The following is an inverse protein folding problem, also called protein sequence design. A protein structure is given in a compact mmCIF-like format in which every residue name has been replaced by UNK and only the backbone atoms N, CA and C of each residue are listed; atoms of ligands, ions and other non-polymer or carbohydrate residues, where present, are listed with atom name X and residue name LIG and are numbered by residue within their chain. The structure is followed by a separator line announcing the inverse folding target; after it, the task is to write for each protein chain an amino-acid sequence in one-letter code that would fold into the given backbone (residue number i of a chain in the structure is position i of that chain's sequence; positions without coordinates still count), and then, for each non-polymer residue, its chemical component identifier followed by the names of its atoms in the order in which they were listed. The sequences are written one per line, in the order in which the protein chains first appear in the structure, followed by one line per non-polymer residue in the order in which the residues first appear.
data_IF_281944337549
#
_entry.id   IF_281944337549
#
_cell.length_a   1.000
_cell.length_b   1.000
_cell.length_c   1.000
_cell.angle_alpha   90.00
_cell.angle_beta   90.00
_cell.angle_gamma   90.00
#
_symmetry.space_group_name_H-M   'P 1'
#
loop_
_entity.id
_entity.type
_entity.pdbx_description
1 polymer ?
#
# COMPACT_ATOMS: atom_id res chain seq x y z
N UNK A 1 -41.42 -51.81 5.28
CA UNK A 1 -40.28 -51.35 5.43
C UNK A 1 -40.16 -49.73 4.98
N UNK A 2 -40.65 -49.14 5.67
CA UNK A 2 -40.62 -47.47 4.58
C UNK A 2 -38.87 -46.92 4.74
N UNK A 3 -38.17 -46.74 3.98
CA UNK A 3 -37.54 -45.99 4.23
C UNK A 3 -37.41 -44.23 4.15
N UNK A 4 -36.95 -43.48 5.44
CA UNK A 4 -37.19 -42.26 5.43
C UNK A 4 -36.03 -41.26 5.04
N UNK A 5 -35.83 -40.76 3.94
CA UNK A 5 -35.13 -39.98 3.30
C UNK A 5 -34.76 -38.58 4.12
N UNK A 6 -33.93 -38.50 4.92
CA UNK A 6 -33.72 -36.95 5.74
C UNK A 6 -32.93 -36.16 4.53
N UNK A 7 -33.57 -35.40 4.02
CA UNK A 7 -33.23 -34.47 3.13
C UNK A 7 -32.56 -33.10 4.14
N UNK A 8 -30.96 -33.43 3.99
CA UNK A 8 -30.40 -32.47 4.75
C UNK A 8 -30.37 -31.40 4.10
N UNK A 9 -30.81 -29.95 4.78
CA UNK A 9 -30.81 -28.66 3.77
C UNK A 9 -28.98 -27.93 4.36
N UNK A 10 -28.66 -27.69 3.32
CA UNK A 10 -27.47 -27.24 3.61
C UNK A 10 -27.64 -25.44 3.63
N UNK A 11 -27.42 -24.88 4.50
CA UNK A 11 -27.80 -23.85 4.46
C UNK A 11 -26.72 -22.74 4.55
N UNK A 12 -26.35 -22.62 2.99
CA UNK A 12 -25.37 -21.85 2.49
C UNK A 12 -25.33 -20.28 2.88
N UNK A 13 -24.77 -20.18 3.86
CA UNK A 13 -24.71 -18.78 4.77
C UNK A 13 -24.11 -17.84 3.71
N UNK A 14 -24.94 -17.46 2.84
CA UNK A 14 -24.28 -16.13 1.82
C UNK A 14 -23.25 -14.62 3.12
N UNK A 15 -22.36 -15.32 3.19
CA UNK A 15 -21.47 -13.91 4.33
C UNK A 15 -21.01 -12.80 2.77
N UNK A 16 -22.81 -11.85 2.69
CA UNK A 16 -22.57 -10.61 2.22
C UNK A 16 -21.20 -10.00 2.50
N UNK A 17 -20.23 -10.23 1.97
CA UNK A 17 -19.25 -8.96 2.15
C UNK A 17 -19.63 -7.54 1.66
N UNK A 18 -20.24 -7.00 3.06
CA UNK A 18 -20.75 -5.68 3.59
C UNK A 18 -19.41 -4.82 2.78
N UNK A 19 -19.59 -4.34 1.77
CA UNK A 19 -18.49 -3.23 1.60
C UNK A 19 -18.81 -2.20 2.74
N UNK A 20 -17.67 -2.17 3.27
CA UNK A 20 -17.64 -0.69 4.56
C UNK A 20 -18.25 0.49 3.39
N UNK A 21 -19.09 1.09 4.05
CA UNK A 21 -19.35 2.09 3.72
C UNK A 21 -18.46 2.91 4.02
N UNK A 22 -17.84 4.39 3.26
CA UNK A 22 -17.09 5.07 3.25
C UNK A 22 -17.55 5.65 4.49
N UNK A 23 -16.44 6.04 5.16
CA UNK A 23 -16.34 7.27 6.60
C UNK A 23 -16.95 8.64 5.63
N UNK A 24 -18.27 8.59 5.94
CA UNK A 24 -18.54 10.01 5.29
C UNK A 24 -17.88 11.37 5.73
N UNK A 25 -17.64 11.66 6.50
CA UNK A 25 -16.74 12.59 7.12
C UNK A 25 -15.26 13.05 6.31
N UNK A 26 -14.41 11.73 6.06
CA UNK A 26 -13.44 11.60 5.33
C UNK A 26 -14.00 12.00 3.85
N UNK A 27 -14.63 11.78 3.61
CA UNK A 27 -15.27 12.14 1.84
C UNK A 27 -15.78 13.23 2.25
N UNK A 28 -16.36 14.06 2.79
CA UNK A 28 -16.93 15.85 3.27
C UNK A 28 -15.02 16.43 2.94
N UNK A 29 -13.87 15.67 3.94
CA UNK A 29 -12.72 16.56 3.82
C UNK A 29 -12.58 16.44 2.53
N UNK A 30 -12.22 15.25 1.91
CA UNK A 30 -11.83 14.92 0.87
C UNK A 30 -12.02 16.04 -0.63
N UNK A 31 -13.69 15.96 -0.62
CA UNK A 31 -14.68 16.68 -1.43
C UNK A 31 -13.84 18.49 -0.88
N UNK A 32 -14.45 19.40 0.42
CA UNK A 32 -14.07 20.15 0.17
C UNK A 32 -12.05 20.41 0.13
N UNK A 33 -10.91 19.69 -0.06
CA UNK A 33 -9.99 19.86 -0.27
C UNK A 33 -9.53 20.36 -1.80
N UNK A 34 -10.47 19.37 -2.44
CA UNK A 34 -10.78 19.27 -4.19
C UNK A 34 -11.74 20.70 -4.69
N UNK A 35 -12.31 20.78 -3.73
CA UNK A 35 -13.38 22.46 -3.75
C UNK A 35 -12.49 23.77 -3.62
N UNK A 36 -11.74 23.19 -2.89
CA UNK A 36 -10.70 24.58 -2.69
C UNK A 36 -11.51 25.66 -1.37
N UNK A 37 -12.20 24.76 -0.67
CA UNK A 37 -13.36 25.26 0.04
C UNK A 37 -12.51 25.54 1.62
N UNK A 38 -11.87 26.34 2.21
CA UNK A 38 -11.50 26.28 3.42
C UNK A 38 -12.52 26.51 4.51
N UNK A 39 -13.68 27.29 4.36
CA UNK A 39 -15.02 27.25 5.08
C UNK A 39 -15.45 26.00 5.61
N UNK A 40 -15.47 25.01 4.77
CA UNK A 40 -15.91 23.81 4.83
C UNK A 40 -15.01 23.10 5.61
N UNK A 41 -13.38 23.10 5.10
CA UNK A 41 -12.30 22.06 6.25
C UNK A 41 -12.66 22.76 7.69
N UNK A 42 -12.52 23.97 7.61
CA UNK A 42 -12.43 24.29 9.00
C UNK A 42 -13.83 24.06 10.06
N UNK A 43 -14.49 24.04 9.58
CA UNK A 43 -16.25 23.25 10.22
C UNK A 43 -16.33 21.73 10.48
N UNK A 44 -15.06 20.84 9.54
CA UNK A 44 -14.91 19.52 10.48
C UNK A 44 -14.23 19.26 11.27
N UNK A 45 -12.99 20.98 11.65
CA UNK A 45 -12.15 20.85 13.07
C UNK A 45 -13.46 20.80 14.18
N UNK A 46 -12.88 20.08 15.38
CA UNK A 46 -13.65 20.66 16.59
C UNK A 46 -13.53 22.46 17.10
N UNK A 47 -14.03 22.73 17.82
CA UNK A 47 -13.89 23.88 17.91
C UNK A 47 -12.80 24.53 19.26
N UNK A 48 -12.37 23.14 19.28
CA UNK A 48 -11.68 23.32 20.51
C UNK A 48 -10.53 21.65 20.43
N UNK A 49 -9.53 21.73 19.21
CA UNK A 49 -8.85 20.61 18.72
C UNK A 49 -7.80 20.09 20.42
N UNK A 50 -7.73 18.50 19.99
CA UNK A 50 -6.45 18.80 21.25
C UNK A 50 -4.85 19.12 20.46
N UNK A 51 -5.00 18.44 19.13
CA UNK A 51 -3.70 19.15 18.61
C UNK A 51 -4.06 18.89 17.07
N UNK A 52 -3.26 20.39 16.62
CA UNK A 52 -2.97 20.52 15.01
C UNK A 52 -2.02 20.88 14.74
N UNK A 53 -0.92 19.89 13.82
CA UNK A 53 0.64 20.07 13.86
C UNK A 53 0.88 19.95 12.40
N UNK A 54 2.34 20.52 12.41
CA UNK A 54 3.29 20.40 10.99
C UNK A 54 4.29 19.55 11.57
N UNK A 55 4.90 18.68 10.37
CA UNK A 55 5.83 17.77 11.02
C UNK A 55 5.84 17.25 12.24
N UNK A 56 4.65 16.72 12.63
CA UNK A 56 4.60 16.33 14.24
C UNK A 56 5.35 16.82 15.36
N UNK A 57 5.55 18.42 15.23
CA UNK A 57 6.08 18.91 16.39
C UNK A 57 5.52 20.51 16.20
N UNK A 58 5.17 21.12 15.04
CA UNK A 58 5.02 22.07 15.68
C UNK A 58 3.13 22.23 15.81
N UNK A 59 2.60 23.33 16.39
CA UNK A 59 1.25 23.46 16.53
C UNK A 59 1.11 24.41 15.72
N UNK A 60 -0.23 24.32 15.10
CA UNK A 60 -0.52 25.59 13.97
C UNK A 60 -2.35 25.73 14.06
N UNK A 61 -2.64 26.65 13.49
CA UNK A 61 -4.09 27.03 13.96
C UNK A 61 -4.65 26.55 12.93
N UNK A 62 -5.99 25.94 13.34
CA UNK A 62 -7.30 25.34 12.67
C UNK A 62 -6.97 25.98 11.22
N UNK A 63 -7.17 27.35 11.26
CA UNK A 63 -7.06 28.25 10.12
C UNK A 63 -5.74 28.25 8.98
N UNK A 64 -5.01 27.79 9.52
CA UNK A 64 -3.84 27.60 8.84
C UNK A 64 -3.67 26.46 8.30
N UNK A 65 -4.08 25.10 8.73
CA UNK A 65 -4.38 24.03 8.43
C UNK A 65 -5.30 23.79 7.08
N UNK A 66 -6.51 24.39 7.51
CA UNK A 66 -7.59 24.55 6.90
C UNK A 66 -7.02 24.87 4.96
N UNK A 67 -6.20 26.86 5.55
CA UNK A 67 -5.61 27.51 4.40
C UNK A 67 -4.34 26.30 3.61
N UNK A 68 -3.92 25.44 4.32
CA UNK A 68 -3.12 24.78 3.51
C UNK A 68 -3.47 24.23 2.44
N UNK A 69 -4.69 22.96 2.73
CA UNK A 69 -5.18 22.44 1.77
C UNK A 69 -6.35 22.80 1.05
N UNK A 70 -6.86 24.27 1.43
CA UNK A 70 -7.75 25.03 0.33
C UNK A 70 -7.01 26.03 -0.56
N UNK A 71 -5.62 25.77 -0.53
CA UNK A 71 -4.57 26.48 -1.33
C UNK A 71 -4.38 25.56 -2.70
N UNK A 72 -4.33 24.48 -2.49
CA UNK A 72 -3.73 23.49 -3.31
C UNK A 72 -4.65 23.87 -4.49
N UNK A 73 -5.52 24.15 -4.23
CA UNK A 73 -6.41 24.32 -6.11
C UNK A 73 -6.18 25.90 -6.44
N UNK A 74 -6.04 26.67 -6.11
CA UNK A 74 -5.91 28.14 -5.96
C UNK A 74 -3.95 27.90 -7.12
N UNK A 75 -3.59 26.97 -6.50
CA UNK A 75 -2.01 26.53 -7.04
C UNK A 75 -2.20 25.63 -8.39
N UNK A 76 -3.43 25.30 -8.94
CA UNK A 76 -3.20 24.36 -9.96
C UNK A 76 -2.99 23.13 -9.60
N UNK A 77 -3.64 22.43 -8.71
CA UNK A 77 -4.03 20.94 -8.22
C UNK A 77 -4.91 20.67 -9.54
N UNK A 78 -3.83 19.23 -10.18
CA UNK A 78 -4.60 18.70 -11.48
C UNK A 78 -4.61 17.25 -10.85
N UNK A 79 -4.03 16.62 -9.55
CA UNK A 79 -4.40 15.26 -9.07
C UNK A 79 -4.59 15.33 -7.65
N UNK A 80 -5.12 14.60 -7.27
CA UNK A 80 -5.63 14.59 -5.59
C UNK A 80 -6.07 13.08 -5.21
N UNK A 81 -4.79 12.42 -5.01
CA UNK A 81 -4.94 10.91 -4.76
C UNK A 81 -4.79 10.31 -2.95
N UNK A 82 -5.91 10.84 -2.14
CA UNK A 82 -5.65 10.33 -0.54
C UNK A 82 -6.04 8.86 -0.84
N UNK A 83 -4.87 8.28 0.04
CA UNK A 83 -5.11 6.97 0.43
C UNK A 83 -5.24 6.38 1.48
N UNK A 84 -5.82 5.67 1.90
CA UNK A 84 -6.17 5.65 3.66
C UNK A 84 -5.34 4.27 3.93
N UNK A 85 -4.18 4.79 4.89
CA UNK A 85 -3.00 3.98 4.94
C UNK A 85 -3.69 2.85 6.35
N UNK A 86 -4.38 3.72 7.74
CA UNK A 86 -4.80 3.18 8.49
C UNK A 86 -6.03 3.60 8.49
N UNK A 87 -7.10 2.73 9.68
CA UNK A 87 -8.55 3.26 9.85
C UNK A 87 -8.62 2.42 10.66
N UNK A 88 -8.82 2.96 11.78
CA UNK A 88 -9.53 1.96 13.23
C UNK A 88 -10.40 2.70 14.00
N UNK A 89 -11.44 2.35 13.19
CA UNK A 89 -12.93 2.82 13.89
C UNK A 89 -13.86 2.61 15.42
N UNK A 90 -13.81 3.51 15.62
CA UNK A 90 -14.64 3.18 16.96
C UNK A 90 -15.86 3.48 17.19
N UNK A 91 -16.74 3.25 18.59
CA UNK A 91 -18.21 3.89 18.50
C UNK A 91 -18.03 5.23 18.59
N UNK A 92 -17.65 6.39 19.34
CA UNK A 92 -17.30 7.61 19.17
C UNK A 92 -15.86 8.13 18.42
N UNK A 93 -15.33 7.71 18.34
CA UNK A 93 -13.82 7.98 17.94
C UNK A 93 -13.41 6.85 16.63
N UNK A 94 -12.56 8.29 15.40
CA UNK A 94 -12.08 7.11 14.64
C UNK A 94 -10.62 7.76 14.46
N UNK A 95 -9.43 6.74 14.30
CA UNK A 95 -8.49 7.33 13.96
C UNK A 95 -8.36 6.51 12.26
N UNK A 96 -7.26 7.30 11.72
CA UNK A 96 -6.93 7.13 10.56
C UNK A 96 -5.78 8.41 9.85
N UNK A 97 -4.82 7.47 9.03
CA UNK A 97 -3.61 7.84 8.40
C UNK A 97 -4.41 7.61 6.89
N UNK A 98 -3.72 8.96 6.63
CA UNK A 98 -3.64 8.94 4.60
C UNK A 98 -2.04 9.63 3.84
N UNK A 99 -2.28 9.05 3.28
CA UNK A 99 -0.71 8.87 2.60
C UNK A 99 -1.50 9.69 1.53
N UNK A 100 -1.09 11.11 0.65
CA UNK A 100 -1.83 12.02 -0.19
C UNK A 100 -0.89 12.63 -1.33
N UNK A 101 -1.06 12.11 -2.30
CA UNK A 101 0.10 12.61 -3.39
C UNK A 101 -1.39 13.12 -4.63
N UNK A 102 -0.20 14.62 -4.35
CA UNK A 102 -0.40 15.56 -5.22
C UNK A 102 0.52 16.00 -6.27
N UNK A 103 -0.69 16.24 -7.30
CA UNK A 103 0.19 17.44 -8.26
C UNK A 103 -0.44 18.72 -8.43
N UNK A 104 0.37 20.25 -8.01
CA UNK A 104 -0.07 21.38 -8.36
C UNK A 104 1.08 22.14 -8.18
N UNK A 105 0.76 22.89 -9.57
CA UNK A 105 1.29 23.80 -10.09
C UNK A 105 3.03 23.12 -10.96
N UNK A 106 2.08 22.04 -10.95
CA UNK A 106 3.35 21.06 -12.07
C UNK A 106 4.45 20.25 -11.37
N UNK A 107 4.41 20.63 -9.92
CA UNK A 107 5.39 19.87 -8.81
C UNK A 107 4.47 18.46 -8.21
N UNK A 108 5.08 17.91 -7.85
CA UNK A 108 4.71 16.36 -7.20
C UNK A 108 4.59 16.92 -5.65
N UNK A 109 3.60 16.68 -5.06
CA UNK A 109 3.85 16.68 -3.16
C UNK A 109 3.26 15.42 -2.51
N UNK A 110 4.01 14.96 -1.72
CA UNK A 110 3.43 14.14 -1.39
C UNK A 110 2.97 14.67 0.34
N UNK A 111 1.79 14.28 1.22
CA UNK A 111 1.86 14.30 2.27
C UNK A 111 1.33 13.65 2.56
N UNK A 112 1.84 12.91 4.38
CA UNK A 112 0.85 12.27 5.42
C UNK A 112 0.32 12.59 6.20
N UNK A 113 -1.15 12.44 6.29
CA UNK A 113 -2.32 12.80 7.42
C UNK A 113 -2.48 11.68 8.59
N UNK A 114 -2.23 12.36 9.39
CA UNK A 114 -2.67 11.35 11.08
C UNK A 114 -3.99 12.24 11.34
N UNK A 115 -5.36 11.62 11.20
CA UNK A 115 -6.68 12.50 11.71
C UNK A 115 -7.14 11.49 12.65
N UNK A 116 -7.48 12.33 13.95
CA UNK A 116 -8.15 11.52 15.28
C UNK A 116 -9.41 12.11 15.12
N UNK A 117 -10.57 11.58 14.76
CA UNK A 117 -12.31 11.92 14.36
C UNK A 117 -12.89 11.87 16.04
N UNK A 118 -13.91 12.63 16.30
CA UNK A 118 -14.25 12.13 17.41
C UNK A 118 -16.34 12.81 17.12
N UNK A 119 -16.92 12.19 17.76
CA UNK A 119 -18.16 12.14 17.83
C UNK A 119 -18.76 13.38 18.56
N UNK A 120 -18.98 14.60 18.12
CA UNK A 120 -19.47 15.62 19.23
C UNK A 120 -21.19 16.12 18.73
N UNK A 121 -21.88 17.02 19.61
CA UNK A 121 -22.66 17.08 18.75
C UNK A 121 -22.56 18.64 18.06
N UNK A 122 -23.22 17.90 17.25
CA UNK A 122 -23.23 18.61 15.36
C UNK A 122 -22.79 17.23 14.00
N UNK A 123 -22.27 16.12 14.91
CA UNK A 123 -21.58 15.13 13.99
C UNK A 123 -19.93 15.15 14.50
N UNK A 124 -19.57 14.61 13.62
CA UNK A 124 -18.23 14.09 13.35
C UNK A 124 -17.12 15.32 13.34
N UNK A 125 -16.04 15.45 14.02
CA UNK A 125 -14.85 16.70 14.14
C UNK A 125 -13.56 16.18 14.38
N UNK A 126 -12.68 16.59 13.49
CA UNK A 126 -11.44 16.43 13.73
C UNK A 126 -11.14 17.14 14.88
N UNK A 127 -10.61 15.87 15.94
CA UNK A 127 -9.91 16.57 16.94
C UNK A 127 -8.36 16.56 17.38
N UNK A 128 -8.11 15.55 16.77
CA UNK A 128 -6.60 16.35 16.40
C UNK A 128 -6.16 15.91 14.57
N UNK A 129 -5.42 16.42 14.53
CA UNK A 129 -4.40 16.34 13.15
C UNK A 129 -2.79 16.81 13.18
N UNK A 130 -2.35 15.78 12.38
CA UNK A 130 -0.69 15.93 12.81
C UNK A 130 -0.33 16.13 10.61
N UNK A 131 0.14 16.79 10.33
CA UNK A 131 0.67 16.76 8.70
C UNK A 131 2.30 16.20 8.58
N UNK A 132 2.52 15.62 7.96
CA UNK A 132 3.99 15.84 7.74
C UNK A 132 4.05 16.48 5.91
N UNK A 133 5.11 17.05 5.34
CA UNK A 133 4.96 17.07 3.57
C UNK A 133 6.41 16.54 3.11
N UNK A 134 6.52 15.65 2.07
CA UNK A 134 7.84 15.85 1.71
C UNK A 134 7.79 16.39 0.19
N UNK A 135 8.76 17.37 0.39
CA UNK A 135 9.34 18.36 -0.71
C UNK A 135 9.54 17.44 -1.99
N UNK A 136 9.62 18.15 -3.10
CA UNK A 136 9.69 17.73 -4.17
C UNK A 136 10.69 16.91 -4.73
N UNK A 137 12.07 17.41 -3.73
CA UNK A 137 13.34 16.45 -4.08
C UNK A 137 12.57 14.73 -3.37
N UNK A 138 12.16 15.00 -2.25
CA UNK A 138 12.29 13.70 -1.54
C UNK A 138 10.73 13.14 -1.94
N UNK A 139 9.51 13.57 -2.71
CA UNK A 139 8.97 13.14 -4.00
C UNK A 139 9.69 12.56 -4.73
N UNK A 140 10.25 12.76 -5.24
CA UNK A 140 11.60 11.93 -6.99
C UNK A 140 12.17 11.23 -6.27
N UNK A 141 12.34 10.61 -4.78
CA UNK A 141 12.89 9.40 -4.11
C UNK A 141 12.19 8.96 -3.72
N UNK A 142 10.74 9.43 -3.70
CA UNK A 142 10.03 7.89 -3.83
C UNK A 142 8.94 6.92 -4.17
N UNK A 143 8.93 5.55 -3.92
CA UNK A 143 8.21 4.67 -5.17
C UNK A 143 7.49 5.36 -5.62
N UNK A 144 6.74 5.04 -7.57
CA UNK A 144 5.27 5.23 -7.93
C UNK A 144 4.33 4.34 -6.77
N UNK A 145 3.30 5.10 -6.45
CA UNK A 145 2.28 4.71 -5.73
C UNK A 145 1.26 3.94 -6.98
N UNK A 146 0.85 2.53 -6.68
CA UNK A 146 -0.70 2.26 -7.02
C UNK A 146 -1.69 3.24 -7.08
N UNK A 147 -2.12 3.75 -8.15
CA UNK A 147 -3.53 4.27 -8.46
C UNK A 147 -4.76 3.69 -7.60
N UNK A 148 -4.95 2.32 -7.46
CA UNK A 148 -5.65 1.40 -7.27
C UNK A 148 -5.14 0.03 -6.79
N UNK A 149 -5.39 -0.61 -5.64
CA UNK A 149 -5.18 -2.26 -5.72
C UNK A 149 -5.48 -2.76 -6.45
N UNK A 150 -4.24 -3.85 -6.88
CA UNK A 150 -4.68 -4.57 -8.07
C UNK A 150 -4.64 -6.00 -7.10
N UNK A 151 -6.17 -5.93 -7.08
CA UNK A 151 -6.85 -7.20 -5.84
C UNK A 151 -6.59 -8.96 -6.38
N UNK A 152 -6.13 -8.72 -7.63
CA UNK A 152 -5.71 -10.29 -8.37
C UNK A 152 -3.62 -10.16 -8.82
N UNK A 153 -3.13 -9.63 -7.70
CA UNK A 153 -2.08 -9.46 -7.85
C UNK A 153 -1.41 -10.56 -7.36
N UNK A 154 -1.57 -11.57 -6.29
CA UNK A 154 -1.31 -12.89 -6.03
C UNK A 154 -2.38 -13.61 -5.95
N UNK A 155 -1.94 -14.95 -6.75
CA UNK A 155 -3.14 -15.73 -6.81
C UNK A 155 -3.82 -16.70 -5.45
N UNK A 156 -4.69 -17.83 -5.74
CA UNK A 156 -4.76 -18.23 -4.84
C UNK A 156 -3.40 -19.05 -3.70
N UNK A 157 -3.17 -18.66 -2.18
CA UNK A 157 -2.12 -19.16 -1.92
C UNK A 157 -2.06 -20.43 -2.57
N UNK A 158 -2.82 -21.34 -2.68
CA UNK A 158 -2.34 -23.03 -3.15
C UNK A 158 -1.57 -23.17 -4.66
N UNK A 159 -1.71 -22.19 -5.34
CA UNK A 159 -1.23 -21.65 -6.53
C UNK A 159 0.20 -21.82 -6.42
N UNK A 160 0.95 -21.46 -5.24
CA UNK A 160 2.34 -20.99 -5.32
C UNK A 160 3.55 -22.00 -5.37
N UNK A 161 3.32 -23.20 -5.79
CA UNK A 161 3.94 -24.40 -5.76
C UNK A 161 4.42 -24.37 -7.56
N UNK A 162 3.03 -24.24 -7.78
CA UNK A 162 2.66 -24.42 -9.74
C UNK A 162 3.48 -23.22 -9.84
N UNK A 163 2.97 -22.22 -9.79
CA UNK A 163 3.51 -20.47 -9.97
C UNK A 163 5.27 -20.72 -10.00
N UNK A 164 5.64 -20.95 -8.84
CA UNK A 164 7.17 -21.01 -9.26
C UNK A 164 8.01 -21.89 -9.85
N UNK A 165 7.33 -23.27 -9.78
CA UNK A 165 7.72 -23.97 -10.86
C UNK A 165 7.54 -23.62 -12.23
N UNK A 166 6.42 -22.57 -12.37
CA UNK A 166 6.21 -22.19 -13.83
C UNK A 166 7.56 -20.65 -14.10
N UNK A 167 7.94 -20.44 -13.34
CA UNK A 167 8.62 -19.00 -13.62
C UNK A 167 10.68 -19.70 -13.60
N UNK A 168 10.39 -20.31 -12.62
CA UNK A 168 11.56 -21.39 -12.86
C UNK A 168 12.01 -22.07 -14.18
N UNK A 169 11.36 -22.46 -15.20
CA UNK A 169 11.08 -23.09 -16.48
C UNK A 169 11.36 -21.72 -17.30
N UNK A 170 10.26 -21.21 -17.09
CA UNK A 170 10.44 -19.43 -18.33
C UNK A 170 11.76 -19.30 -17.77
N UNK A 171 12.35 -18.67 -16.53
CA UNK A 171 13.54 -18.43 -16.31
C UNK A 171 14.70 -18.85 -17.14
N UNK A 172 14.58 -20.19 -16.70
CA UNK A 172 15.45 -21.16 -17.68
C UNK A 172 15.25 -21.10 -19.40
N UNK A 173 14.49 -21.05 -20.16
CA UNK A 173 14.19 -20.47 -21.42
C UNK A 173 14.78 -19.37 -21.49
N UNK A 174 14.91 -18.03 -20.75
CA UNK A 174 15.10 -16.93 -20.79
C UNK A 174 16.01 -16.62 -20.84
N UNK A 175 16.51 -17.09 -20.00
CA UNK A 175 18.07 -16.99 -19.60
C UNK A 175 18.01 -16.02 -18.14
N UNK A 176 16.80 -15.70 -17.58
CA UNK A 176 16.52 -14.64 -16.47
C UNK A 176 17.03 -15.40 -15.44
N UNK A 177 16.95 -14.82 -13.98
CA UNK A 177 16.73 -15.21 -12.73
C UNK A 177 14.73 -15.20 -12.63
N UNK A 178 14.55 -15.69 -11.86
CA UNK A 178 13.38 -15.50 -10.95
C UNK A 178 13.88 -14.68 -9.66
N UNK A 179 12.71 -13.71 -9.51
CA UNK A 179 12.26 -12.60 -8.46
C UNK A 179 10.91 -13.19 -7.71
N UNK A 180 11.01 -13.65 -6.64
CA UNK A 180 10.00 -13.99 -5.43
C UNK A 180 9.92 -13.04 -4.87
N UNK A 181 8.35 -12.52 -4.90
CA UNK A 181 7.64 -11.62 -4.24
C UNK A 181 6.91 -12.47 -3.17
N UNK A 182 7.19 -12.55 -2.01
CA UNK A 182 5.88 -12.80 -0.73
C UNK A 182 5.25 -11.65 -0.84
N UNK A 183 4.00 -12.15 -0.38
CA UNK A 183 3.11 -10.85 0.50
C UNK A 183 1.23 -11.46 0.08
N UNK A 184 0.56 -10.51 -0.02
CA UNK A 184 -0.50 -10.63 -0.26
C UNK A 184 -1.55 -9.38 -1.06
N UNK A 185 -2.71 -10.12 -1.40
CA UNK A 185 -3.76 -8.75 -2.09
C UNK A 185 -4.21 -7.86 -0.86
N UNK A 186 -3.88 -7.90 0.46
CA UNK A 186 -4.32 -6.67 1.28
C UNK A 186 -3.11 -5.82 1.62
N UNK A 187 -1.84 -6.50 1.21
CA UNK A 187 -0.48 -5.88 1.35
C UNK A 187 -0.55 -4.65 0.48
N UNK A 188 0.04 -3.21 0.67
CA UNK A 188 0.24 -1.99 0.05
C UNK A 188 1.90 -2.03 -0.16
N UNK A 189 2.37 -2.21 0.68
CA UNK A 189 3.79 -2.23 0.08
C UNK A 189 4.08 -3.21 -1.25
N UNK A 190 3.36 -4.29 -1.22
CA UNK A 190 3.50 -5.42 -2.02
C UNK A 190 3.33 -5.03 -3.68
N UNK A 191 1.96 -3.85 -3.59
CA UNK A 191 1.60 -3.05 -4.50
C UNK A 191 2.27 -1.85 -5.35
N UNK A 192 2.63 -1.33 -4.24
CA UNK A 192 3.62 0.02 -4.58
C UNK A 192 5.16 -1.50 -5.07
N UNK A 193 5.51 -2.23 -5.02
CA UNK A 193 6.78 -2.69 -5.04
C UNK A 193 6.41 -3.41 -6.66
N UNK A 194 5.19 -3.68 -7.04
CA UNK A 194 4.88 -3.83 -8.15
C UNK A 194 4.74 -3.08 -8.83
N UNK A 195 4.35 -1.67 -8.73
CA UNK A 195 3.90 -0.35 -9.49
C UNK A 195 5.27 -0.19 -9.62
N UNK A 196 6.28 -0.28 -9.29
CA UNK A 196 7.69 0.11 -9.44
C UNK A 196 8.34 -0.82 -10.49
N UNK A 197 8.09 -1.82 -10.24
CA UNK A 197 8.82 -2.91 -11.23
C UNK A 197 8.18 -2.78 -12.63
N UNK A 198 6.94 -2.02 -12.79
CA UNK A 198 6.27 -2.11 -13.69
C UNK A 198 6.45 -0.83 -14.34
N UNK A 199 6.93 -0.03 -13.59
CA UNK A 199 7.25 1.58 -14.10
C UNK A 199 8.07 1.56 -15.31
N UNK A 200 8.04 2.58 -16.33
CA UNK A 200 9.48 3.31 -17.48
C UNK A 200 10.43 3.19 -16.80
N UNK A 201 10.77 3.38 -15.56
CA UNK A 201 11.73 3.50 -15.39
C UNK A 201 12.82 1.94 -14.84
N UNK A 202 12.02 1.58 -14.86
CA UNK A 202 12.50 -0.49 -14.09
C UNK A 202 12.10 -1.45 -14.58
N UNK A 203 10.69 -1.29 -15.56
CA UNK A 203 10.36 -2.19 -16.24
C UNK A 203 11.41 -2.78 -17.59
N UNK A 204 11.98 -2.07 -18.31
CA UNK A 204 13.21 -3.02 -19.07
C UNK A 204 14.56 -3.49 -18.32
N UNK A 205 14.57 -3.26 -16.88
CA UNK A 205 15.82 -3.49 -16.15
C UNK A 205 15.12 -5.13 -15.50
N UNK A 206 13.97 -4.68 -14.90
CA UNK A 206 13.81 -6.31 -14.89
C UNK A 206 13.07 -7.40 -15.50
N UNK A 207 12.09 -6.57 -16.86
CA UNK A 207 11.68 -7.54 -17.87
C UNK A 207 13.23 -8.24 -18.93
N UNK A 208 14.21 -7.51 -18.87
CA UNK A 208 15.70 -8.10 -19.39
C UNK A 208 16.15 -8.91 -18.55
N UNK A 209 16.06 -8.84 -17.01
CA UNK A 209 16.87 -10.08 -16.14
C UNK A 209 15.87 -10.86 -15.20
N UNK A 210 14.91 -10.95 -14.99
CA UNK A 210 13.88 -11.12 -14.02
C UNK A 210 12.68 -12.02 -14.74
N UNK A 211 11.93 -12.94 -14.22
CA UNK A 211 11.23 -13.08 -14.11
C UNK A 211 9.96 -13.44 -12.60
N UNK A 212 9.44 -12.77 -12.38
CA UNK A 212 8.58 -11.75 -11.57
C UNK A 212 7.70 -12.65 -10.95
N UNK A 213 7.45 -13.38 -9.83
CA UNK A 213 6.31 -14.11 -9.24
C UNK A 213 5.98 -14.04 -8.00
N UNK A 214 4.45 -13.81 -7.65
CA UNK A 214 4.20 -12.70 -6.42
C UNK A 214 3.60 -14.45 -6.09
N UNK A 215 4.05 -14.56 -4.39
CA UNK A 215 3.58 -15.79 -3.70
C UNK A 215 2.48 -15.75 -2.72
N UNK A 216 1.26 -15.57 -2.98
CA UNK A 216 0.42 -15.42 -1.97
C UNK A 216 0.47 -16.01 -0.04
N UNK A 217 0.70 -15.40 0.88
CA UNK A 217 0.79 -15.82 1.95
C UNK A 217 -0.72 -16.17 2.39
N UNK A 218 -1.82 -15.86 2.14
CA UNK A 218 -2.90 -15.76 2.85
C UNK A 218 -3.56 -14.54 2.97
N UNK A 219 -4.44 -14.02 3.33
CA UNK A 219 -5.10 -13.24 4.31
C UNK A 219 -4.99 -13.15 5.49
N UNK A 220 -4.28 -14.06 6.10
CA UNK A 220 -3.09 -14.11 7.81
C UNK A 220 -2.08 -14.06 7.68
N UNK A 221 -2.10 -14.14 6.52
CA UNK A 221 -0.22 -14.10 6.74
C UNK A 221 0.73 -15.50 7.21
N UNK A 222 0.06 -16.75 6.87
CA UNK A 222 0.05 -17.81 7.02
C UNK A 222 0.45 -19.32 6.26
N UNK A 223 -0.10 -18.96 5.20
CA UNK A 223 0.42 -19.96 4.09
C UNK A 223 1.50 -19.51 3.26
N UNK A 224 2.08 -20.69 2.98
CA UNK A 224 3.22 -20.71 1.60
C UNK A 224 4.52 -20.61 3.04
N UNK A 225 4.38 -20.23 4.28
CA UNK A 225 5.69 -19.98 5.22
C UNK A 225 6.86 -21.43 5.08
N UNK A 226 6.26 -22.33 5.00
CA UNK A 226 7.41 -23.84 4.15
C UNK A 226 7.85 -23.32 3.06
N UNK A 227 7.20 -22.95 2.12
CA UNK A 227 7.75 -22.14 1.14
C UNK A 227 8.90 -21.08 1.22
N UNK A 228 8.65 -20.20 1.84
CA UNK A 228 9.60 -18.85 2.40
C UNK A 228 10.75 -19.52 3.26
N UNK A 229 10.47 -20.22 3.92
CA UNK A 229 11.36 -21.40 5.16
C UNK A 229 12.33 -21.85 4.07
N UNK A 230 11.95 -22.85 3.30
CA UNK A 230 13.09 -23.21 2.17
C UNK A 230 13.55 -22.78 1.57
N UNK A 231 13.41 -21.38 0.99
CA UNK A 231 13.83 -20.21 0.03
C UNK A 231 15.07 -19.68 0.91
N UNK A 232 14.48 -20.01 2.62
CA UNK A 232 15.49 -18.87 3.37
C UNK A 232 14.94 -17.50 3.58
N UNK A 233 13.79 -17.48 2.85
CA UNK A 233 13.37 -15.84 2.95
C UNK A 233 12.94 -15.68 4.43
N UNK A 234 12.47 -14.33 5.18
CA UNK A 234 11.90 -14.13 6.65
C UNK A 234 11.02 -13.32 6.70
N UNK A 235 9.76 -14.06 6.63
CA UNK A 235 8.43 -13.36 6.67
C UNK A 235 8.13 -12.74 8.13
N UNK A 236 8.79 -13.30 9.06
CA UNK A 236 8.77 -12.73 10.32
C UNK A 236 9.03 -11.29 10.51
N UNK A 237 9.44 -10.51 9.51
CA UNK A 237 10.13 -9.18 9.34
C UNK A 237 8.81 -8.19 8.15
N UNK A 238 8.03 -8.98 8.45
CA UNK A 238 7.05 -8.23 7.42
C UNK A 238 6.95 -8.39 5.50
N UNK A 239 6.14 -8.06 5.03
CA UNK A 239 6.17 -8.13 3.44
C UNK A 239 5.94 -6.44 2.79
N UNK A 240 6.19 -6.90 1.44
CA UNK A 240 6.93 -7.62 0.62
C UNK A 240 8.19 -8.22 1.05
N UNK A 241 8.54 -9.46 0.97
CA UNK A 241 9.58 -10.05 1.41
C UNK A 241 10.00 -11.13 0.01
N UNK A 242 11.54 -10.63 -0.08
CA UNK A 242 12.12 -10.93 -1.62
C UNK A 242 12.96 -12.12 -1.24
N UNK A 243 13.06 -13.23 -2.03
CA UNK A 243 14.32 -14.09 -2.96
C UNK A 243 14.65 -13.84 -4.38
N UNK A 244 15.60 -14.37 -4.61
CA UNK A 244 16.33 -14.48 -6.25
C UNK A 244 16.80 -16.28 -6.51
N UNK A 245 16.15 -16.46 -7.03
CA UNK A 245 16.85 -17.97 -7.62
C UNK A 245 17.24 -17.67 -8.72
N UNK A 246 18.22 -18.94 -8.98
CA UNK A 246 18.84 -18.97 -10.51
C UNK A 246 17.93 -20.01 -11.04
N UNK A 247 18.07 -20.19 -12.07
CA UNK A 247 16.51 -21.03 -12.87
C UNK A 247 16.70 -22.76 -12.56
N UNK A 248 17.91 -23.15 -11.85
CA UNK A 248 18.34 -24.34 -11.17
C UNK A 248 17.09 -24.14 -9.75
N UNK A 249 16.47 -22.73 -9.46
CA UNK A 249 15.88 -23.29 -7.85
C UNK A 249 17.21 -23.03 -6.90
N UNK A 250 18.40 -22.91 -7.59
CA UNK A 250 19.70 -22.51 -6.47
C UNK A 250 19.14 -20.98 -5.97
N UNK A 251 19.03 -20.27 -4.71
CA UNK A 251 18.71 -19.58 -4.00
C UNK A 251 20.30 -18.51 -4.27
N UNK A 252 19.91 -17.58 -4.47
CA UNK A 252 21.44 -16.44 -4.72
C UNK A 252 21.29 -15.02 -3.58
N UNK A 253 19.44 -14.84 -3.58
CA UNK A 253 19.13 -13.73 -2.13
C UNK A 253 18.25 -14.73 -1.38
N UNK A 254 18.62 -13.97 0.01
CA UNK A 254 17.03 -14.18 0.49
C UNK A 254 16.74 -13.33 1.33
N UNK A 255 16.07 -12.65 1.54
CA UNK A 255 15.57 -10.99 2.54
C UNK A 255 15.69 -12.13 3.97
N UNK A 256 16.27 -11.12 4.67
CA UNK A 256 16.39 -11.50 6.26
C UNK A 256 16.18 -10.75 7.40
N UNK A 257 16.18 -9.72 6.65
CA UNK A 257 15.91 -8.12 7.22
C UNK A 257 14.44 -6.94 7.35
N UNK A 258 13.92 -7.80 6.49
CA UNK A 258 12.20 -6.45 6.29
C UNK A 258 13.38 -5.45 5.67
N UNK A 259 14.12 -5.42 4.34
CA UNK A 259 14.35 -4.52 3.63
C UNK A 259 13.75 -3.92 2.52
N UNK A 260 12.36 -4.34 2.71
CA UNK A 260 11.09 -3.74 1.63
C UNK A 260 10.22 -3.83 1.92
N UNK A 261 10.30 -4.00 3.31
CA UNK A 261 8.79 -4.30 4.28
C UNK A 261 7.82 -2.64 4.61
N UNK A 262 8.81 -1.99 4.15
CA UNK A 262 8.06 -0.34 4.04
C UNK A 262 8.81 0.19 3.08
N UNK A 263 8.25 0.20 2.15
CA UNK A 263 8.35 1.24 0.94
C UNK A 263 8.42 2.86 0.64
N UNK A 264 8.08 3.25 2.08
CA UNK A 264 7.99 4.32 2.35
C UNK A 264 9.48 4.79 2.85
N UNK A 265 10.72 3.56 3.44
CA UNK A 265 11.69 3.95 3.89
C UNK A 265 13.14 3.73 2.93
N UNK A 266 12.53 3.36 1.81
CA UNK A 266 13.55 2.50 0.06
C UNK A 266 12.65 4.01 -0.31
N UNK A 267 14.26 4.20 -1.60
CA UNK A 267 13.90 4.93 -2.69
C UNK A 267 13.86 4.35 -4.02
N UNK A 268 13.70 4.76 -5.10
CA UNK A 268 14.10 4.30 -6.65
C UNK A 268 15.71 3.57 -6.76
N UNK A 269 16.30 4.29 -6.10
CA UNK A 269 18.14 3.72 -6.42
C UNK A 269 18.28 2.37 -5.19
N UNK A 270 17.42 2.76 -4.13
CA UNK A 270 17.66 1.33 -3.63
C UNK A 270 16.93 -0.43 -4.28
N UNK A 271 15.90 -0.27 -4.74
CA UNK A 271 15.24 -0.82 -5.75
C UNK A 271 16.33 -0.68 -6.95
N UNK A 272 16.81 0.25 -7.45
CA UNK A 272 17.57 -0.38 -8.57
C UNK A 272 18.95 -1.05 -8.07
N UNK A 273 19.76 -0.33 -7.31
CA UNK A 273 20.94 -1.12 -6.75
C UNK A 273 20.77 -2.60 -6.24
N UNK A 274 19.52 -2.92 -5.61
CA UNK A 274 18.94 -4.39 -5.74
C UNK A 274 18.86 -5.22 -6.97
N UNK A 275 18.25 -4.82 -8.03
CA UNK A 275 18.13 -5.45 -9.30
C UNK A 275 19.69 -5.33 -9.84
N UNK A 276 20.34 -4.32 -9.79
CA UNK A 276 21.67 -4.36 -10.48
C UNK A 276 22.73 -5.46 -9.83
N UNK A 277 22.44 -5.42 -8.89
CA UNK A 277 23.15 -6.40 -8.08
C UNK A 277 22.92 -7.91 -8.14
N UNK A 278 21.56 -8.16 -8.00
CA UNK A 278 21.14 -9.67 -8.58
C UNK A 278 20.63 -10.27 -9.60
N UNK A 279 20.58 -9.13 -10.96
CA UNK A 279 20.20 -9.34 -12.02
C UNK A 279 21.83 -10.89 -12.33
N UNK A 280 21.11 -11.86 -13.50
CA UNK A 280 22.55 -12.53 -14.15
C UNK A 280 23.47 -12.43 -14.39
N UNK A 281 24.39 -12.70 -13.97
CA UNK A 281 25.78 -12.49 -14.88
C UNK A 281 25.85 -12.99 -16.29
N UNK A 282 26.19 -11.90 -17.49
CA UNK A 282 26.04 -12.64 -18.60
C UNK A 282 27.70 -12.79 -18.59
N UNK A 283 28.05 -13.43 -18.93
CA UNK A 283 29.29 -14.44 -19.08
C UNK A 283 29.65 -13.57 -20.60
#
# INVERSE_FOLDING_TARGET
MRAIAIAGAILIAQISALAQKPFAPLEAWKSAVVQGDQAALEKLYSVSPQAVTKAGKDRIAVKEESAFWASLKAKGMTEFHPRLLEFTPAKDKTKLVLRISITSGGAPLMATLHQEWAHEPGGWKIVASSRSEAFADEAKRTLPQPAAPNVALYSDPREAKTELKAALAKAGQEGKRVLVVFGGNWCYDCHVLDTTFRSPAFAPLVNANFVVVHINIGDEGKDNNDLAARLGVALDKGVPSLGVLEPSGKVVYAQKDGQFEATEKIGPEDVRAFLEKWKPRHS
#
